data_IF_846827775533
#
_entry.id   IF_846827775533
#
_cell.length_a   1.000
_cell.length_b   1.000
_cell.length_c   1.000
_cell.angle_alpha   90.00
_cell.angle_beta   90.00
_cell.angle_gamma   90.00
#
_symmetry.space_group_name_H-M   'P 1'
#
loop_
_entity.id
_entity.type
_entity.pdbx_description
1 polymer ?
#
# COMPACT_ATOMS: atom_id res chain seq x y z
N UNK A 1 34.97 39.41 -8.35
CA UNK A 1 35.66 39.16 -9.10
C UNK A 1 35.05 37.96 -9.98
N UNK A 2 34.61 38.20 -11.02
CA UNK A 2 33.20 37.65 -11.91
C UNK A 2 34.17 36.68 -13.34
N UNK A 3 34.42 35.54 -13.17
CA UNK A 3 34.76 34.92 -14.21
C UNK A 3 34.25 34.59 -15.63
N UNK A 4 34.78 35.66 -16.56
CA UNK A 4 34.14 35.41 -17.66
C UNK A 4 34.90 33.69 -18.65
N UNK A 5 34.24 32.63 -18.88
CA UNK A 5 34.88 31.78 -19.62
C UNK A 5 34.97 32.50 -21.19
N UNK A 6 36.23 32.77 -21.35
CA UNK A 6 35.84 33.18 -23.12
C UNK A 6 36.56 31.63 -23.52
N UNK A 7 35.12 31.29 -24.61
CA UNK A 7 35.25 30.24 -25.10
C UNK A 7 36.44 30.42 -26.47
N UNK A 8 37.29 29.56 -26.72
CA UNK A 8 38.37 30.06 -27.77
C UNK A 8 37.30 29.83 -29.11
N UNK A 9 36.92 30.74 -30.58
CA UNK A 9 36.54 30.51 -31.43
C UNK A 9 36.71 29.09 -31.99
N UNK A 10 37.67 28.17 -31.69
CA UNK A 10 37.71 26.95 -32.88
C UNK A 10 37.10 25.89 -31.62
N UNK A 11 36.33 26.41 -30.88
CA UNK A 11 35.87 25.41 -29.43
C UNK A 11 34.46 25.54 -30.09
N UNK A 12 33.84 26.76 -31.01
CA UNK A 12 32.18 27.14 -30.74
C UNK A 12 31.27 25.73 -31.81
N UNK A 13 32.18 25.20 -32.76
CA UNK A 13 31.41 24.48 -33.77
C UNK A 13 31.05 23.05 -33.08
N UNK A 14 31.86 22.70 -32.08
CA UNK A 14 31.93 21.41 -31.46
C UNK A 14 31.45 21.23 -30.32
N UNK A 15 30.43 22.40 -29.62
CA UNK A 15 29.46 22.58 -28.55
C UNK A 15 28.16 21.79 -28.88
N UNK A 16 28.22 20.77 -28.55
CA UNK A 16 26.33 20.02 -29.07
C UNK A 16 25.32 21.22 -28.65
N UNK A 17 24.26 21.39 -29.75
CA UNK A 17 23.19 22.46 -29.31
C UNK A 17 22.51 21.37 -28.50
N UNK A 18 21.99 22.04 -27.23
CA UNK A 18 21.34 22.21 -26.44
C UNK A 18 19.74 21.86 -26.65
N UNK A 19 19.96 20.88 -27.12
CA UNK A 19 18.12 20.65 -27.61
C UNK A 19 17.27 21.47 -26.77
N UNK A 20 16.55 22.59 -26.64
CA UNK A 20 15.27 22.90 -25.60
C UNK A 20 14.82 21.43 -25.61
N UNK A 21 14.38 20.61 -24.36
CA UNK A 21 13.54 19.71 -24.35
C UNK A 21 11.90 21.08 -24.51
N UNK A 22 11.27 20.84 -25.48
CA UNK A 22 10.09 20.76 -25.32
C UNK A 22 9.34 20.51 -24.41
N UNK A 23 8.50 21.29 -23.36
CA UNK A 23 8.15 20.74 -22.24
C UNK A 23 6.67 20.09 -22.93
N UNK A 24 6.65 18.70 -22.65
CA UNK A 24 5.70 17.92 -23.19
C UNK A 24 4.65 18.86 -22.22
N UNK A 25 3.36 18.38 -23.20
CA UNK A 25 2.43 19.54 -22.39
C UNK A 25 1.64 18.11 -21.10
N UNK A 26 1.09 19.11 -20.56
CA UNK A 26 0.98 18.37 -19.34
C UNK A 26 -0.11 17.42 -19.16
N UNK A 27 0.02 15.55 -19.83
CA UNK A 27 -1.08 14.75 -19.90
C UNK A 27 -1.95 15.04 -18.73
N UNK A 28 -3.27 15.52 -19.28
CA UNK A 28 -4.09 15.50 -17.80
C UNK A 28 -4.45 13.80 -17.40
N UNK A 29 -4.03 14.42 -15.73
CA UNK A 29 -3.97 13.08 -14.68
C UNK A 29 -5.01 12.95 -15.10
N UNK A 30 -4.87 11.29 -15.43
CA UNK A 30 -6.59 10.05 -15.46
C UNK A 30 -7.03 10.32 -14.15
N UNK A 31 -8.64 10.94 -14.78
CA UNK A 31 -9.52 11.18 -13.55
C UNK A 31 -9.87 9.60 -12.83
N UNK A 32 -9.83 9.78 -11.56
CA UNK A 32 -10.42 8.29 -11.38
C UNK A 32 -11.51 7.85 -11.95
N UNK A 33 -11.50 6.29 -12.18
CA UNK A 33 -12.55 5.65 -12.67
C UNK A 33 -14.29 5.57 -11.43
N UNK A 34 -14.01 6.18 -10.55
CA UNK A 34 -14.92 5.99 -9.74
C UNK A 34 -15.96 7.57 -9.53
N UNK A 35 -17.31 7.56 -9.63
CA UNK A 35 -18.60 8.56 -9.32
C UNK A 35 -18.46 8.90 -8.32
N UNK A 36 -16.77 8.89 -7.41
CA UNK A 36 -17.86 10.16 -6.33
C UNK A 36 -16.36 11.24 -6.45
N UNK A 37 -17.16 12.19 -5.67
CA UNK A 37 -16.98 13.67 -5.92
C UNK A 37 -15.64 13.66 -4.89
N UNK A 38 -14.54 14.69 -5.79
CA UNK A 38 -12.94 15.35 -5.24
C UNK A 38 -13.56 15.54 -3.65
N UNK A 39 -12.32 15.49 -2.84
CA UNK A 39 -12.51 16.25 -1.53
C UNK A 39 -12.88 17.63 -1.46
N UNK A 40 -12.47 18.56 -2.23
CA UNK A 40 -12.87 19.91 -2.58
C UNK A 40 -14.25 20.41 -3.27
N UNK A 41 -15.11 19.32 -4.01
CA UNK A 41 -16.00 19.30 -4.57
C UNK A 41 -17.28 18.95 -3.12
N UNK A 42 -16.62 17.82 -2.56
CA UNK A 42 -17.11 17.23 -1.21
C UNK A 42 -17.39 18.44 -0.06
N UNK A 43 -16.60 19.36 0.00
CA UNK A 43 -16.27 20.29 0.65
C UNK A 43 -17.29 21.49 0.46
N UNK A 44 -17.15 22.03 -0.77
CA UNK A 44 -18.38 22.43 -1.47
C UNK A 44 -19.71 22.50 -1.44
N UNK A 45 -19.94 21.14 -1.50
CA UNK A 45 -21.81 20.59 -1.40
C UNK A 45 -21.98 20.73 0.58
N UNK A 46 -20.85 20.36 1.09
CA UNK A 46 -21.14 20.27 2.32
C UNK A 46 -21.63 22.20 2.88
N UNK A 47 -20.81 22.84 2.59
CA UNK A 47 -20.69 24.08 2.70
C UNK A 47 -22.31 24.62 2.28
N UNK A 48 -22.23 24.35 0.94
CA UNK A 48 -23.89 25.07 -0.12
C UNK A 48 -24.78 24.74 1.11
N UNK A 49 -24.92 22.90 1.06
CA UNK A 49 -25.74 22.52 2.05
C UNK A 49 -26.43 23.27 3.71
N UNK A 50 -24.85 23.19 3.75
CA UNK A 50 -25.59 23.75 5.25
C UNK A 50 -25.75 25.15 4.98
N UNK A 51 -25.11 26.03 4.50
CA UNK A 51 -25.74 27.54 4.25
C UNK A 51 -27.09 27.38 4.07
N UNK A 52 -27.69 26.67 2.66
CA UNK A 52 -28.57 26.92 2.52
C UNK A 52 -29.91 26.30 3.59
N UNK A 53 -29.75 25.28 4.65
CA UNK A 53 -30.08 24.84 5.75
C UNK A 53 -30.71 25.93 6.79
N UNK A 54 -29.06 27.07 6.90
CA UNK A 54 -29.08 27.75 8.08
C UNK A 54 -30.14 29.07 8.03
N UNK A 55 -30.08 29.15 6.49
CA UNK A 55 -30.53 30.53 5.88
C UNK A 55 -32.17 30.38 5.93
N UNK A 56 -32.82 29.11 5.34
CA UNK A 56 -33.92 28.96 5.93
C UNK A 56 -34.62 28.40 7.27
N UNK A 57 -33.32 28.41 8.28
CA UNK A 57 -34.16 28.60 9.42
C UNK A 57 -34.37 29.67 9.80
N UNK A 58 -32.81 30.79 9.57
CA UNK A 58 -32.89 31.93 10.16
C UNK A 58 -33.15 33.34 9.44
N UNK A 59 -34.68 32.74 8.77
CA UNK A 59 -35.67 33.67 8.21
C UNK A 59 -35.87 34.86 9.37
N UNK A 60 -35.39 35.99 9.95
CA UNK A 60 -36.04 36.39 11.07
C UNK A 60 -36.66 37.54 10.36
N UNK A 61 -38.08 38.32 10.54
CA UNK A 61 -38.54 39.31 10.17
C UNK A 61 -37.75 40.61 10.23
N UNK A 62 -36.49 40.92 9.94
CA UNK A 62 -36.48 42.58 10.32
C UNK A 62 -37.30 43.21 10.11
N UNK A 63 -37.12 44.11 11.25
CA UNK A 63 -38.01 44.84 12.19
C UNK A 63 -38.22 46.14 10.46
N UNK A 64 -40.20 46.28 9.75
CA UNK A 64 -40.02 47.27 8.95
C UNK A 64 -39.75 47.00 7.51
N UNK A 65 -39.19 46.13 7.04
CA UNK A 65 -38.21 46.03 5.61
C UNK A 65 -38.96 44.68 5.26
N UNK A 66 -38.94 44.79 3.80
CA UNK A 66 -40.00 43.97 2.67
C UNK A 66 -39.51 42.33 2.34
N UNK A 67 -39.85 41.03 2.54
CA UNK A 67 -39.30 40.33 2.69
C UNK A 67 -38.55 39.89 1.57
N UNK A 68 -37.20 39.47 1.99
CA UNK A 68 -36.43 38.99 0.68
C UNK A 68 -36.98 37.50 0.72
N UNK A 69 -36.86 36.72 -0.53
CA UNK A 69 -37.57 35.22 -0.58
C UNK A 69 -36.50 34.61 0.04
N UNK A 70 -35.92 34.80 0.98
CA UNK A 70 -35.98 33.23 1.74
C UNK A 70 -37.03 32.20 2.00
N UNK A 71 -36.88 31.95 0.24
CA UNK A 71 -38.37 30.54 0.02
C UNK A 71 -38.11 29.63 1.20
N UNK A 72 -39.04 29.45 2.50
CA UNK A 72 -39.04 28.61 3.46
C UNK A 72 -39.25 26.96 2.95
N UNK A 73 -37.87 26.36 3.13
CA UNK A 73 -38.08 24.68 2.34
C UNK A 73 -39.30 24.48 2.86
N UNK A 74 -39.81 23.29 1.88
CA UNK A 74 -40.58 22.34 2.64
C UNK A 74 -40.19 21.65 3.50
N UNK A 75 -41.21 20.59 4.59
CA UNK A 75 -40.12 19.72 5.34
C UNK A 75 -39.44 18.29 4.79
N UNK A 76 -40.17 17.70 3.21
CA UNK A 76 -39.63 16.81 2.61
C UNK A 76 -38.07 17.07 2.19
N UNK A 77 -37.85 18.72 1.78
CA UNK A 77 -36.90 19.20 1.27
C UNK A 77 -36.02 18.99 1.77
N UNK A 78 -35.98 19.41 2.80
CA UNK A 78 -35.34 20.19 4.55
C UNK A 78 -34.59 19.10 4.89
N UNK A 79 -35.45 17.47 5.15
CA UNK A 79 -35.24 15.95 5.85
C UNK A 79 -34.10 15.61 4.45
N UNK A 80 -34.48 15.71 3.08
CA UNK A 80 -33.88 15.43 2.15
C UNK A 80 -31.81 15.82 2.13
N UNK A 81 -32.09 17.30 2.39
CA UNK A 81 -31.11 18.10 2.17
C UNK A 81 -29.83 17.74 3.22
N UNK A 82 -30.89 17.44 4.80
CA UNK A 82 -30.03 17.15 6.41
C UNK A 82 -29.54 15.88 5.74
N UNK A 83 -30.29 14.84 5.24
CA UNK A 83 -29.46 13.25 4.90
C UNK A 83 -28.52 13.65 3.53
N UNK A 84 -28.98 14.36 2.52
CA UNK A 84 -27.27 14.79 1.75
C UNK A 84 -25.99 15.38 2.73
N UNK A 85 -26.28 15.91 3.03
CA UNK A 85 -25.08 16.45 4.20
C UNK A 85 -24.22 15.48 4.91
N UNK A 86 -25.59 14.81 5.79
CA UNK A 86 -25.14 13.97 6.80
C UNK A 86 -23.47 13.06 5.42
N UNK A 87 -24.81 12.39 4.59
CA UNK A 87 -24.12 11.62 3.66
C UNK A 87 -22.59 12.00 3.10
N UNK A 88 -22.64 13.66 2.51
CA UNK A 88 -21.31 14.26 2.46
C UNK A 88 -20.11 14.37 3.15
N UNK A 89 -20.58 14.63 4.87
CA UNK A 89 -19.77 14.84 5.87
C UNK A 89 -19.21 13.27 5.65
N UNK A 90 -19.62 12.15 5.85
CA UNK A 90 -19.40 11.34 6.13
C UNK A 90 -18.29 10.42 5.09
N UNK A 91 -18.76 10.72 3.66
CA UNK A 91 -17.69 10.78 2.96
C UNK A 91 -16.72 11.35 2.92
N UNK A 92 -16.44 12.90 3.21
CA UNK A 92 -15.28 13.74 3.40
C UNK A 92 -14.67 12.97 4.81
N UNK A 93 -14.81 12.31 5.81
CA UNK A 93 -14.79 12.04 6.29
C UNK A 93 -13.95 10.41 5.79
N UNK A 94 -14.57 9.60 5.33
CA UNK A 94 -13.72 8.21 5.11
C UNK A 94 -12.14 8.55 3.93
N UNK A 95 -12.79 9.43 2.81
CA UNK A 95 -11.66 10.19 2.39
C UNK A 95 -10.40 10.69 2.61
N UNK A 96 -10.42 11.53 4.21
CA UNK A 96 -9.39 12.30 5.27
C UNK A 96 -8.91 10.73 5.24
N UNK A 97 -9.56 9.81 5.60
CA UNK A 97 -8.96 8.74 6.85
C UNK A 97 -7.91 7.70 5.69
N UNK A 98 -8.41 7.39 4.47
CA UNK A 98 -7.78 7.09 3.27
C UNK A 98 -7.20 7.88 3.20
N UNK A 99 -6.61 8.83 2.86
CA UNK A 99 -5.82 10.09 2.40
C UNK A 99 -4.67 9.70 3.86
N UNK A 100 -5.19 10.03 4.99
CA UNK A 100 -3.92 9.74 6.40
C UNK A 100 -3.47 8.19 6.27
N UNK A 101 -4.15 7.03 5.93
CA UNK A 101 -3.36 5.77 5.89
C UNK A 101 -2.37 5.91 4.78
N UNK A 102 -2.72 6.32 3.70
CA UNK A 102 -1.76 6.03 2.24
C UNK A 102 -0.73 6.70 2.75
N UNK A 103 -0.91 8.18 3.26
CA UNK A 103 0.43 9.23 4.15
C UNK A 103 1.35 8.38 5.06
N UNK A 104 1.09 7.73 5.92
CA UNK A 104 1.51 7.14 7.24
C UNK A 104 1.67 5.69 6.52
N UNK A 105 1.22 4.47 5.51
CA UNK A 105 2.17 3.88 4.83
C UNK A 105 3.13 4.11 4.05
N UNK A 106 3.10 5.21 2.80
CA UNK A 106 4.14 5.52 2.14
C UNK A 106 5.06 6.39 3.44
N UNK A 107 4.96 6.75 4.46
CA UNK A 107 6.38 7.59 5.40
C UNK A 107 6.65 6.45 6.02
N UNK A 108 6.20 5.29 6.49
CA UNK A 108 6.92 3.92 7.16
C UNK A 108 7.28 2.82 6.44
N UNK A 109 6.96 2.79 4.83
CA UNK A 109 6.78 1.81 3.74
C UNK A 109 8.12 1.29 4.40
N UNK A 110 9.27 2.18 4.15
CA UNK A 110 10.72 1.69 3.98
C UNK A 110 11.50 0.84 5.33
N UNK A 111 10.78 1.69 6.32
CA UNK A 111 10.82 1.04 7.87
C UNK A 111 10.43 -0.32 8.28
N UNK A 112 8.91 -0.50 7.26
CA UNK A 112 8.94 -1.17 7.77
C UNK A 112 9.04 -2.79 6.84
N UNK A 113 9.41 -2.06 5.80
CA UNK A 113 10.02 -2.86 4.57
C UNK A 113 11.65 -3.52 5.19
N UNK A 114 12.17 -2.91 5.52
CA UNK A 114 13.73 -3.48 6.45
C UNK A 114 13.30 -4.05 7.85
N UNK A 115 12.29 -3.74 8.55
CA UNK A 115 12.19 -4.61 9.82
C UNK A 115 11.55 -5.95 9.18
N UNK A 116 10.75 -5.74 8.58
CA UNK A 116 9.60 -7.25 7.98
C UNK A 116 11.36 -7.86 7.61
N UNK A 117 11.91 -7.23 6.44
CA UNK A 117 13.22 -8.49 5.92
C UNK A 117 14.09 -9.12 7.52
N UNK A 118 14.46 -8.29 8.54
CA UNK A 118 15.01 -8.62 9.54
C UNK A 118 14.21 -9.69 10.44
N UNK A 119 12.96 -9.45 10.56
CA UNK A 119 12.40 -10.51 11.10
C UNK A 119 12.31 -11.79 10.28
N UNK A 120 11.82 -11.81 9.43
CA UNK A 120 11.57 -12.82 8.82
C UNK A 120 13.06 -13.71 8.30
N UNK A 121 14.01 -13.28 7.44
CA UNK A 121 15.70 -13.55 8.47
C UNK A 121 15.68 -14.48 9.72
N UNK A 122 15.83 -13.75 10.59
CA UNK A 122 15.45 -14.11 12.17
C UNK A 122 14.75 -15.28 12.40
N UNK A 123 13.19 -15.77 11.75
CA UNK A 123 12.18 -16.39 11.49
C UNK A 123 13.11 -17.74 10.94
N UNK A 124 13.15 -17.39 8.89
CA UNK A 124 14.06 -18.43 8.66
C UNK A 124 15.83 -19.17 9.66
N UNK A 125 16.09 -18.19 10.29
CA UNK A 125 17.51 -19.11 10.48
C UNK A 125 16.54 -19.82 11.80
N UNK A 126 15.93 -19.12 12.60
CA UNK A 126 15.59 -20.15 14.07
C UNK A 126 14.91 -21.46 13.41
N UNK A 127 13.89 -21.36 12.50
CA UNK A 127 13.49 -22.22 11.85
C UNK A 127 14.15 -23.64 11.39
N UNK A 128 15.14 -23.09 10.71
CA UNK A 128 16.25 -24.22 10.08
C UNK A 128 17.26 -24.26 11.42
N UNK A 129 17.90 -23.85 12.36
CA UNK A 129 18.00 -24.46 13.40
C UNK A 129 17.32 -25.45 14.34
N UNK A 130 16.21 -25.21 14.05
CA UNK A 130 14.99 -25.95 14.71
C UNK A 130 14.95 -27.47 13.95
N UNK A 131 15.40 -27.61 12.79
CA UNK A 131 15.24 -28.41 11.66
C UNK A 131 16.48 -29.17 11.44
N UNK A 132 17.45 -28.72 12.42
CA UNK A 132 19.01 -28.87 12.02
C UNK A 132 19.22 -29.96 13.25
N UNK A 133 18.46 -30.01 14.55
CA UNK A 133 18.18 -30.38 15.37
C UNK A 133 17.55 -31.60 15.59
N UNK A 134 17.99 -32.77 15.71
CA UNK A 134 17.90 -34.10 15.07
C UNK A 134 16.16 -34.32 16.14
N UNK A 135 15.34 -35.28 16.00
CA UNK A 135 14.17 -35.32 16.55
C UNK A 135 14.04 -36.04 18.19
N UNK A 136 14.94 -36.76 18.53
CA UNK A 136 15.37 -37.18 19.52
C UNK A 136 15.70 -36.47 21.12
N UNK A 137 16.08 -35.37 20.69
CA UNK A 137 16.68 -34.26 21.17
C UNK A 137 15.46 -33.29 22.43
N UNK A 138 14.87 -33.88 22.72
CA UNK A 138 13.90 -32.67 23.03
C UNK A 138 14.77 -32.10 24.81
N UNK A 139 15.70 -31.28 24.46
CA UNK A 139 16.95 -30.14 25.47
C UNK A 139 15.63 -29.04 25.89
N UNK A 140 15.90 -28.36 26.54
CA UNK A 140 15.66 -27.60 27.13
C UNK A 140 16.23 -26.36 26.05
N UNK A 141 17.24 -26.39 25.07
CA UNK A 141 17.56 -25.74 24.14
C UNK A 141 16.40 -25.77 23.59
N UNK A 142 15.71 -27.04 22.60
CA UNK A 142 14.44 -27.20 21.55
C UNK A 142 13.66 -26.07 22.51
N UNK A 143 13.39 -25.88 23.80
CA UNK A 143 12.14 -25.57 24.21
C UNK A 143 12.44 -23.78 24.09
N UNK A 144 13.74 -23.12 24.22
CA UNK A 144 14.03 -22.04 24.04
C UNK A 144 13.70 -21.61 22.64
N UNK A 145 14.64 -22.46 21.62
CA UNK A 145 14.10 -21.74 20.10
C UNK A 145 12.96 -22.10 19.89
N UNK A 146 11.89 -23.03 20.41
CA UNK A 146 10.57 -22.64 19.77
C UNK A 146 10.09 -21.28 20.17
N UNK A 147 10.33 -21.10 21.90
CA UNK A 147 10.03 -19.83 22.11
C UNK A 147 10.70 -18.47 21.52
N UNK A 148 12.10 -18.74 20.84
CA UNK A 148 12.49 -17.63 20.17
C UNK A 148 11.31 -17.67 18.64
N UNK A 149 11.63 -18.60 18.25
CA UNK A 149 10.34 -18.56 16.91
C UNK A 149 8.70 -17.89 17.00
N UNK A 150 8.84 -18.37 18.16
CA UNK A 150 7.35 -17.57 18.54
C UNK A 150 7.29 -16.07 18.59
N UNK A 151 8.29 -15.30 19.08
CA UNK A 151 8.55 -14.23 19.38
C UNK A 151 8.90 -13.81 18.24
N UNK A 152 10.06 -14.25 17.18
CA UNK A 152 9.95 -13.67 15.82
C UNK A 152 8.93 -13.73 14.76
N UNK A 153 7.99 -14.93 14.81
CA UNK A 153 6.64 -14.79 14.34
C UNK A 153 5.63 -13.57 15.00
N UNK A 154 5.45 -13.21 16.07
CA UNK A 154 4.87 -11.84 16.97
C UNK A 154 5.49 -10.61 16.22
N UNK A 155 7.30 -10.62 16.25
CA UNK A 155 7.68 -9.15 15.45
C UNK A 155 7.09 -9.65 13.68
N UNK A 156 7.08 -10.47 13.50
CA UNK A 156 6.78 -10.46 11.98
C UNK A 156 5.35 -9.79 11.62
N UNK A 157 4.29 -10.53 12.59
CA UNK A 157 3.16 -10.75 12.51
C UNK A 157 2.61 -8.92 12.87
N UNK A 158 3.51 -8.26 13.92
CA UNK A 158 3.35 -6.81 14.54
C UNK A 158 3.66 -6.07 13.48
N UNK A 159 4.66 -6.27 12.23
CA UNK A 159 5.12 -5.45 11.13
C UNK A 159 4.34 -5.59 10.00
N UNK A 160 3.65 -6.43 9.69
CA UNK A 160 2.70 -6.55 8.90
C UNK A 160 0.99 -5.85 8.97
N UNK A 161 0.73 -6.22 10.20
CA UNK A 161 -0.68 -6.54 10.79
C UNK A 161 -0.73 -5.10 11.92
N UNK A 162 -0.17 -3.94 11.38
CA UNK A 162 0.37 -2.79 12.35
C UNK A 162 -1.10 -1.71 12.22
N UNK A 163 -1.77 -1.16 12.76
CA UNK A 163 -3.00 -0.33 12.76
C UNK A 163 -2.29 0.62 11.79
N UNK A 164 -3.27 1.01 10.92
CA UNK A 164 -2.65 1.22 9.28
C UNK A 164 -3.05 2.95 9.62
N UNK A 165 -3.65 3.57 10.70
CA UNK A 165 -4.12 4.63 10.78
C UNK A 165 -3.00 5.70 12.23
N UNK A 166 -2.54 4.82 12.54
CA UNK A 166 -1.64 5.08 13.27
C UNK A 166 -0.07 4.99 13.10
N UNK A 167 0.61 5.90 14.12
CA UNK A 167 2.21 6.32 13.83
C UNK A 167 3.16 5.00 13.73
N UNK A 168 3.52 3.94 12.96
CA UNK A 168 4.33 2.95 13.30
C UNK A 168 5.40 3.37 14.36
N UNK A 169 5.58 2.37 15.15
CA UNK A 169 6.70 2.24 16.52
C UNK A 169 7.30 0.99 15.80
N UNK A 170 8.72 1.53 15.77
CA UNK A 170 9.69 0.60 15.27
C UNK A 170 10.32 -0.33 16.38
N UNK A 171 10.53 -1.68 15.97
CA UNK A 171 10.65 -2.59 16.92
C UNK A 171 12.38 -2.55 17.03
N UNK A 172 13.20 -2.51 16.14
CA UNK A 172 14.92 -2.62 16.30
C UNK A 172 15.51 -1.35 16.58
N UNK A 173 14.66 0.01 16.58
CA UNK A 173 15.22 1.18 16.96
C UNK A 173 15.08 1.17 18.68
N UNK A 174 16.42 1.72 18.99
CA UNK A 174 17.05 1.76 20.15
C UNK A 174 16.67 3.56 20.54
N UNK A 175 16.39 3.96 21.73
CA UNK A 175 16.47 5.46 22.55
C UNK A 175 14.54 5.43 22.13
N UNK A 176 13.51 4.73 22.73
CA UNK A 176 12.00 4.85 22.78
C UNK A 176 11.74 5.50 23.91
N UNK A 177 11.02 6.35 23.85
CA UNK A 177 10.06 7.22 25.26
C UNK A 177 9.36 5.92 25.79
N UNK A 178 8.46 5.78 27.24
CA UNK A 178 8.25 5.01 28.09
C UNK A 178 6.76 4.94 27.67
N UNK A 179 6.55 5.68 27.43
CA UNK A 179 4.96 5.57 26.70
C UNK A 179 5.14 4.99 25.14
N UNK A 180 6.01 5.50 24.68
CA UNK A 180 5.89 4.71 23.14
C UNK A 180 6.23 3.11 23.25
N UNK A 181 7.46 2.71 24.26
CA UNK A 181 7.20 1.22 24.74
C UNK A 181 6.06 0.76 25.11
N UNK A 182 5.25 1.06 26.19
CA UNK A 182 3.63 0.63 26.62
C UNK A 182 2.95 0.58 25.29
N UNK A 183 2.78 1.51 24.42
CA UNK A 183 2.17 1.20 23.39
C UNK A 183 2.73 0.02 22.38
N UNK A 184 3.59 0.03 22.03
CA UNK A 184 3.98 -1.02 21.55
C UNK A 184 3.96 -2.43 22.14
N UNK A 185 4.44 -2.79 22.77
CA UNK A 185 4.13 -3.80 23.80
C UNK A 185 2.22 -3.97 23.42
N UNK A 186 1.18 -3.07 24.24
CA UNK A 186 -0.01 -3.13 23.95
C UNK A 186 -0.09 -3.92 22.67
N UNK A 187 -0.07 -3.10 21.63
CA UNK A 187 -0.06 -3.40 20.23
C UNK A 187 0.51 -4.99 20.19
N UNK A 188 1.71 -5.55 20.51
CA UNK A 188 2.35 -7.02 20.31
C UNK A 188 1.34 -7.87 20.73
N UNK A 189 1.23 -7.29 22.22
CA UNK A 189 0.14 -8.40 23.28
C UNK A 189 -1.59 -8.65 21.80
N UNK A 190 -1.78 -7.49 21.62
CA UNK A 190 -3.36 -7.96 21.00
C UNK A 190 -2.90 -8.29 19.90
N UNK A 191 -1.63 -8.48 18.94
CA UNK A 191 -1.62 -9.29 17.67
C UNK A 191 -0.99 -10.81 18.25
N UNK A 192 -0.51 -10.82 19.37
CA UNK A 192 -0.25 -12.63 19.36
C UNK A 192 -1.87 -12.96 20.18
N UNK A 193 -2.46 -12.59 20.38
CA UNK A 193 -3.91 -12.79 20.97
C UNK A 193 -4.61 -13.49 19.73
N UNK A 194 -4.45 -12.41 18.60
CA UNK A 194 -4.79 -12.75 17.54
C UNK A 194 -4.52 -13.51 16.38
N UNK A 195 -3.58 -13.64 16.65
CA UNK A 195 -2.44 -14.97 16.06
C UNK A 195 -2.63 -16.30 16.65
N UNK A 196 -3.00 -16.36 18.27
CA UNK A 196 -3.25 -17.50 18.62
C UNK A 196 -5.06 -17.85 18.10
N UNK A 197 -5.83 -17.06 18.15
CA UNK A 197 -7.09 -16.98 17.64
C UNK A 197 -6.94 -17.38 16.45
N UNK A 198 -6.29 -17.07 15.56
CA UNK A 198 -6.09 -17.80 14.01
C UNK A 198 -6.70 -16.48 13.31
N UNK A 199 -7.10 -15.33 13.99
CA UNK A 199 -7.98 -14.81 12.87
C UNK A 199 -6.70 -13.90 12.26
N UNK A 200 -5.59 -13.92 12.29
CA UNK A 200 -4.52 -13.36 11.42
C UNK A 200 -4.50 -13.83 9.94
N UNK A 201 -4.89 -13.19 8.65
CA UNK A 201 -4.47 -13.87 7.52
C UNK A 201 -2.91 -13.85 7.18
N UNK A 202 -3.03 -15.62 7.07
CA UNK A 202 -1.15 -16.49 6.92
C UNK A 202 -1.15 -15.76 6.03
N UNK A 203 0.14 -14.51 5.68
CA UNK A 203 1.10 -14.67 5.07
C UNK A 203 0.99 -14.82 3.63
N UNK A 204 0.03 -15.16 2.64
CA UNK A 204 0.24 -14.79 1.57
C UNK A 204 0.20 -14.20 0.58
N UNK A 205 0.04 -12.90 1.12
CA UNK A 205 -0.12 -11.70 0.89
C UNK A 205 1.81 -10.93 0.72
N UNK A 206 2.53 -11.63 1.44
CA UNK A 206 4.09 -11.69 1.57
C UNK A 206 4.96 -12.18 0.71
N UNK A 207 4.40 -13.12 -0.33
CA UNK A 207 4.97 -13.57 -1.14
C UNK A 207 4.29 -12.12 -2.67
N UNK A 208 2.98 -11.59 -2.47
CA UNK A 208 2.53 -10.53 -3.35
C UNK A 208 3.01 -9.41 -3.55
N UNK A 209 3.30 -9.06 -1.87
CA UNK A 209 4.36 -7.63 -1.91
C UNK A 209 5.46 -7.66 -2.20
N UNK A 210 6.06 -8.36 -1.92
CA UNK A 210 7.78 -8.79 -2.53
C UNK A 210 8.03 -8.53 -3.60
N UNK A 211 6.72 -9.25 -4.69
CA UNK A 211 6.90 -9.36 -5.72
C UNK A 211 6.39 -8.60 -6.35
N UNK A 212 5.55 -7.21 -5.90
CA UNK A 212 4.83 -6.14 -6.48
C UNK A 212 5.77 -4.63 -6.50
N UNK A 213 7.00 -5.22 -5.13
CA UNK A 213 8.39 -3.77 -5.26
C UNK A 213 9.36 -4.29 -5.55
N UNK A 214 9.80 -5.02 -6.73
CA UNK A 214 10.70 -4.64 -8.03
C UNK A 214 12.14 -4.17 -7.00
N UNK A 215 12.51 -4.31 -5.72
CA UNK A 215 13.75 -3.81 -5.27
C UNK A 215 14.15 -5.08 -5.11
N UNK A 216 14.80 -6.00 -6.03
CA UNK A 216 15.42 -7.27 -6.12
C UNK A 216 16.82 -7.60 -7.35
N UNK A 217 17.51 -6.67 -6.33
CA UNK A 217 19.10 -7.25 -6.85
C UNK A 217 19.48 -8.86 -6.51
N UNK A 218 19.25 -9.94 -6.97
CA UNK A 218 19.32 -10.95 -7.70
C UNK A 218 19.18 -11.42 -8.83
N UNK A 219 20.17 -12.26 -9.18
CA UNK A 219 20.70 -12.26 -10.69
C UNK A 219 18.89 -12.50 -11.48
N UNK A 220 19.16 -11.38 -12.49
CA UNK A 220 17.95 -11.52 -13.94
C UNK A 220 17.89 -12.59 -14.39
N UNK A 221 17.56 -13.77 -14.05
CA UNK A 221 17.09 -14.75 -15.50
C UNK A 221 16.01 -13.69 -16.55
N UNK A 222 16.63 -13.63 -17.49
CA UNK A 222 15.33 -12.94 -18.40
C UNK A 222 14.79 -14.11 -19.02
N UNK A 223 13.70 -13.64 -18.40
CA UNK A 223 12.41 -14.81 -19.14
C UNK A 223 12.12 -13.46 -20.14
N UNK A 224 12.45 -13.92 -21.26
CA UNK A 224 11.71 -13.18 -22.64
C UNK A 224 10.83 -13.93 -23.03
N UNK A 225 9.64 -12.86 -22.87
CA UNK A 225 8.01 -13.44 -23.25
C UNK A 225 8.33 -12.96 -24.79
N UNK A 226 8.29 -14.44 -25.53
CA UNK A 226 8.01 -14.64 -26.84
C UNK A 226 6.67 -14.21 -26.76
N UNK A 227 6.07 -13.08 -27.35
CA UNK A 227 4.56 -12.66 -28.36
C UNK A 227 4.55 -14.21 -29.48
N UNK A 228 3.83 -14.95 -29.20
CA UNK A 228 3.65 -15.62 -30.26
C UNK A 228 2.61 -14.88 -30.64
N UNK A 229 2.85 -14.83 -32.53
CA UNK A 229 2.09 -14.91 -33.55
C UNK A 229 1.06 -15.82 -33.79
N UNK A 230 -0.07 -14.97 -33.51
CA UNK A 230 -1.44 -15.99 -34.13
C UNK A 230 -1.68 -15.65 -36.04
N UNK A 231 -0.78 -17.05 -36.42
CA UNK A 231 -1.14 -17.51 -37.55
C UNK A 231 -2.15 -18.77 -37.66
N UNK A 232 -3.23 -18.33 -38.42
CA UNK A 232 -4.75 -19.37 -38.73
C UNK A 232 -4.58 -20.42 -39.44
N UNK A 233 -5.15 -21.57 -39.20
CA UNK A 233 -4.80 -22.86 -39.76
C UNK A 233 -5.78 -23.71 -39.29
N UNK A 234 -6.91 -24.28 -39.78
CA UNK A 234 -8.19 -25.28 -39.73
C UNK A 234 -7.37 -26.89 -40.02
N UNK A 235 -8.49 -27.74 -39.22
CA UNK A 235 -7.91 -28.72 -38.83
C UNK A 235 -7.89 -30.40 -39.68
N UNK A 236 -7.67 -31.20 -39.44
CA UNK A 236 -7.89 -32.74 -39.78
C UNK A 236 -7.17 -33.54 -38.78
N UNK A 237 -8.38 -34.69 -38.75
CA UNK A 237 -8.44 -35.97 -37.77
C UNK A 237 -6.69 -36.87 -37.86
N UNK A 238 -6.54 -37.52 -36.87
CA UNK A 238 -6.48 -38.98 -36.81
C UNK A 238 -6.21 -39.37 -35.60
N UNK A 239 -6.88 -40.75 -35.42
CA UNK A 239 -6.69 -41.43 -33.66
C UNK A 239 -5.28 -42.29 -33.44
N UNK A 240 -5.40 -42.70 -32.17
CA UNK A 240 -4.66 -43.62 -31.76
C UNK A 240 -3.56 -43.95 -30.88
N UNK A 241 -3.83 -44.42 -30.27
CA UNK A 241 -3.16 -45.44 -29.07
C UNK A 241 -1.75 -45.47 -28.44
N UNK A 242 -2.22 -45.97 -27.09
CA UNK A 242 -0.99 -46.42 -26.20
C UNK A 242 0.11 -46.89 -26.20
N UNK A 243 1.07 -47.02 -25.73
CA UNK A 243 1.80 -47.88 -25.72
C UNK A 243 3.02 -47.39 -24.58
N UNK A 244 3.18 -48.09 -23.63
CA UNK A 244 4.66 -47.91 -22.39
C UNK A 244 6.00 -49.19 -22.86
N UNK A 245 7.28 -48.41 -23.43
CA UNK A 245 8.14 -49.12 -22.75
C UNK A 245 9.17 -48.08 -22.57
N UNK A 246 9.99 -48.64 -21.40
CA UNK A 246 11.47 -48.59 -21.47
C UNK A 246 12.58 -48.31 -22.32
N UNK A 247 13.46 -47.68 -21.56
CA UNK A 247 14.94 -47.56 -21.11
C UNK A 247 15.67 -46.30 -21.60
N UNK A 248 16.07 -45.72 -20.39
CA UNK A 248 17.61 -45.86 -19.68
C UNK A 248 18.50 -44.91 -20.46
N UNK A 249 19.14 -44.30 -19.39
CA UNK A 249 20.94 -43.65 -19.97
C UNK A 249 21.15 -42.37 -20.51
N UNK A 250 22.38 -42.05 -19.40
CA UNK A 250 22.91 -40.83 -20.10
C UNK A 250 23.06 -39.75 -19.67
N UNK A 251 24.17 -39.62 -18.23
CA UNK A 251 24.40 -38.46 -17.39
C UNK A 251 24.36 -37.04 -18.44
N UNK A 252 24.35 -35.70 -17.92
CA UNK A 252 24.62 -34.69 -18.41
C UNK A 252 25.14 -34.07 -17.04
N UNK A 253 26.66 -34.50 -17.18
CA UNK A 253 27.61 -33.26 -16.33
C UNK A 253 28.92 -33.58 -17.17
N UNK A 254 29.43 -32.45 -17.58
CA UNK A 254 30.67 -32.07 -18.07
C UNK A 254 30.37 -30.36 -17.83
#
# INVERSE_FOLDING_TARGET
MSSTTDIHPSRISNIPAVKRKKKKPKVPKPQPASSSLTRAQLRKKIRDLSRLLNASSNSTTAAGGERTKASKLSATTRIDHERALAAYKLELSSQQLTSKRSTLEKRYHKVRFFERRKATRALSRLTKQLAALSSSDITEETESLRNQIHQAEIDLNYIMHYPALDKYISLYKSGEDKDTNKKRERIRKDIEKRMEDGTLEKGDALAAANAAEGFGGGPEKNIKKKKSQQSKGKPSADEMQDDEDRASDGGFFE
#
